data_IF_092147853338
#
_entry.id   IF_092147853338
#
_cell.length_a   1.000
_cell.length_b   1.000
_cell.length_c   1.000
_cell.angle_alpha   90.00
_cell.angle_beta   90.00
_cell.angle_gamma   90.00
#
_symmetry.space_group_name_H-M   'P 1'
#
loop_
_entity.id
_entity.type
_entity.pdbx_description
1 polymer ?
#
# COMPACT_ATOMS: atom_id res chain seq x y z
N UNK A 1 -13.83 -0.67 5.83
CA UNK A 1 -12.14 -0.12 6.17
C UNK A 1 -12.41 1.45 6.13
N UNK A 2 -11.73 1.82 7.30
CA UNK A 2 -11.76 3.12 7.67
C UNK A 2 -10.87 3.99 6.70
N UNK A 3 -12.04 5.05 6.39
CA UNK A 3 -10.59 5.96 5.67
C UNK A 3 -10.10 6.57 6.24
N UNK A 4 -9.08 6.80 5.64
CA UNK A 4 -7.78 7.86 6.31
C UNK A 4 -8.38 9.11 6.07
N UNK A 5 -8.59 9.95 7.41
CA UNK A 5 -8.69 11.04 7.30
C UNK A 5 -7.98 12.38 7.08
N UNK A 6 -6.96 11.96 7.24
CA UNK A 6 -5.56 12.38 6.53
C UNK A 6 -5.46 12.46 4.85
N UNK A 7 -5.46 13.36 4.72
CA UNK A 7 -5.61 13.99 2.56
C UNK A 7 -3.87 13.57 2.37
N UNK A 8 -4.37 12.84 1.56
CA UNK A 8 -3.23 11.74 1.41
C UNK A 8 -2.93 12.32 -0.32
N UNK A 9 -1.83 12.91 -0.74
CA UNK A 9 -1.87 13.74 -2.03
C UNK A 9 -1.81 12.45 -3.27
N UNK A 10 -1.45 11.22 -2.96
CA UNK A 10 -1.58 10.75 -4.39
C UNK A 10 -3.01 10.99 -5.29
N UNK A 11 -4.08 11.12 -4.19
CA UNK A 11 -5.27 11.44 -5.13
C UNK A 11 -5.27 12.88 -5.66
N UNK A 12 -4.23 13.77 -6.34
CA UNK A 12 -4.16 14.89 -6.81
C UNK A 12 -3.35 13.93 -8.02
N UNK A 13 -2.53 13.02 -8.08
CA UNK A 13 -2.63 12.11 -8.94
C UNK A 13 -3.84 11.43 -9.93
N UNK A 14 -4.67 11.36 -9.40
CA UNK A 14 -5.68 10.20 -9.83
C UNK A 14 -6.82 11.40 -10.33
N UNK A 15 -6.57 12.91 -10.05
CA UNK A 15 -7.35 13.62 -11.04
C UNK A 15 -6.56 14.19 -12.40
N UNK A 16 -5.61 13.53 -12.71
CA UNK A 16 -4.61 13.47 -13.62
C UNK A 16 -4.81 12.83 -14.88
N UNK A 17 -4.50 11.54 -14.38
CA UNK A 17 -4.72 10.24 -15.13
C UNK A 17 -5.07 9.31 -14.48
N UNK A 18 -5.48 8.06 -15.19
CA UNK A 18 -6.38 6.89 -14.45
C UNK A 18 -5.26 5.95 -13.45
N UNK A 19 -5.65 5.58 -12.47
CA UNK A 19 -4.93 5.30 -11.83
C UNK A 19 -5.05 4.44 -10.46
N UNK A 20 -4.71 4.01 -9.33
CA UNK A 20 -5.45 3.34 -7.99
C UNK A 20 -4.26 3.22 -7.16
N UNK A 21 -4.89 3.48 -6.06
CA UNK A 21 -3.83 3.28 -4.81
C UNK A 21 -4.44 2.30 -3.97
N UNK A 22 -3.95 1.33 -3.08
CA UNK A 22 -3.43 0.23 -2.60
C UNK A 22 -3.41 0.09 -0.90
N UNK A 23 -3.78 -0.40 -0.21
CA UNK A 23 -3.05 -0.50 1.38
C UNK A 23 -2.25 -2.28 1.30
N UNK A 24 -1.16 -2.16 1.69
CA UNK A 24 -0.33 -3.16 1.86
C UNK A 24 -0.57 -3.76 3.29
N UNK A 25 -0.89 -4.91 3.75
CA UNK A 25 -0.88 -5.02 4.99
C UNK A 25 0.90 -5.35 5.51
N UNK A 26 1.26 -4.83 6.46
CA UNK A 26 2.83 -4.86 6.63
C UNK A 26 2.62 -5.38 8.33
N UNK A 27 1.75 -5.81 8.88
CA UNK A 27 1.90 -6.27 10.74
C UNK A 27 2.29 -8.03 10.17
N UNK A 28 3.57 -8.28 11.57
CA UNK A 28 3.74 -9.38 11.24
C UNK A 28 2.43 -10.67 11.88
N UNK A 29 2.32 -11.30 10.73
CA UNK A 29 1.46 -12.43 11.13
C UNK A 29 1.29 -12.95 12.62
N UNK A 30 -0.04 -12.96 13.11
CA UNK A 30 -0.26 -13.71 14.55
C UNK A 30 0.04 -12.25 15.06
N UNK A 31 0.52 -11.62 15.09
CA UNK A 31 0.17 -9.92 16.10
C UNK A 31 -0.92 -9.76 15.91
N UNK A 32 -1.32 -9.11 17.20
CA UNK A 32 -3.00 -8.77 17.06
C UNK A 32 -2.86 -7.33 17.58
N UNK A 33 -1.54 -6.72 17.97
CA UNK A 33 -1.27 -5.19 18.07
C UNK A 33 -1.46 -4.90 17.04
N UNK A 34 -2.38 -3.80 16.67
CA UNK A 34 -2.84 -2.55 15.28
C UNK A 34 -2.19 -1.06 15.94
N UNK A 35 -0.96 -1.38 15.87
CA UNK A 35 -0.49 0.06 16.26
C UNK A 35 -0.37 1.11 14.96
N UNK A 36 -1.56 2.51 15.22
CA UNK A 36 -1.05 3.55 14.58
C UNK A 36 0.31 3.99 14.18
N UNK A 37 0.52 4.37 12.64
CA UNK A 37 1.34 4.42 11.65
C UNK A 37 2.39 5.30 12.45
N UNK A 38 1.25 6.75 12.85
CA UNK A 38 2.19 7.73 13.98
C UNK A 38 2.81 7.49 15.45
N UNK A 39 2.77 6.55 15.53
CA UNK A 39 3.36 5.82 16.59
C UNK A 39 4.97 5.72 16.24
N UNK A 40 5.57 6.58 17.76
CA UNK A 40 7.19 6.03 18.02
C UNK A 40 7.55 4.96 18.04
N UNK A 41 7.14 3.78 18.71
CA UNK A 41 7.29 2.14 18.39
C UNK A 41 6.71 1.56 17.03
N UNK A 42 5.83 2.27 15.98
CA UNK A 42 5.42 1.81 14.74
C UNK A 42 6.53 0.69 14.12
N UNK A 43 6.23 -0.63 13.81
CA UNK A 43 7.48 -1.54 13.26
C UNK A 43 6.91 -2.29 12.35
N UNK A 44 7.20 -2.62 11.44
CA UNK A 44 6.72 -2.93 9.83
C UNK A 44 7.47 -5.02 9.94
N UNK A 45 6.60 -5.38 9.32
CA UNK A 45 6.99 -6.91 8.72
C UNK A 45 7.80 -6.60 7.58
N UNK A 46 9.44 -6.86 7.51
CA UNK A 46 9.95 -6.94 6.26
C UNK A 46 9.15 -7.62 5.35
N UNK A 47 8.84 -8.49 5.36
CA UNK A 47 8.41 -9.66 4.06
C UNK A 47 7.04 -8.78 3.43
N UNK A 48 6.81 -7.69 4.11
CA UNK A 48 5.76 -7.02 3.13
C UNK A 48 6.70 -6.44 2.14
N UNK A 49 7.65 -6.50 2.30
CA UNK A 49 8.65 -5.38 0.93
C UNK A 49 8.25 -6.61 -0.57
N UNK A 50 8.76 -7.93 -0.25
CA UNK A 50 8.20 -8.81 -1.41
C UNK A 50 6.78 -8.82 -1.92
N UNK A 51 6.10 -8.44 -0.53
CA UNK A 51 4.63 -8.76 -1.76
C UNK A 51 4.69 -7.12 -2.10
N UNK A 52 4.81 -6.48 -1.67
CA UNK A 52 4.77 -4.85 -2.88
C UNK A 52 5.60 -5.28 -4.07
N UNK A 53 6.50 -5.87 -3.78
CA UNK A 53 7.34 -5.68 -5.08
C UNK A 53 7.11 -6.34 -5.92
N UNK A 54 6.07 -7.27 -5.73
CA UNK A 54 5.44 -8.37 -6.46
C UNK A 54 4.19 -7.93 -7.41
N UNK A 55 3.44 -7.20 -5.89
CA UNK A 55 2.03 -6.52 -6.76
C UNK A 55 3.04 -5.52 -7.46
N UNK A 56 3.77 -4.55 -8.00
CA UNK A 56 3.91 -3.85 -8.49
C UNK A 56 4.52 -4.19 -10.10
N UNK A 57 5.20 -5.43 -10.16
CA UNK A 57 5.77 -5.67 -11.06
C UNK A 57 4.55 -6.33 -11.75
N UNK A 58 3.48 -7.55 -11.15
CA UNK A 58 2.56 -7.83 -11.45
C UNK A 58 1.84 -6.70 -12.33
N UNK A 59 1.28 -5.80 -11.31
CA UNK A 59 0.75 -4.63 -12.34
C UNK A 59 1.16 -4.27 -13.55
N UNK A 60 2.73 -3.71 -13.60
CA UNK A 60 3.12 -3.73 -15.01
C UNK A 60 2.98 -4.16 -15.79
N UNK A 61 3.08 -5.82 -15.67
CA UNK A 61 3.17 -6.68 -16.47
C UNK A 61 1.73 -7.09 -16.90
N UNK A 62 0.67 -6.56 -16.54
CA UNK A 62 -0.34 -7.06 -16.63
C UNK A 62 -0.98 -6.03 -17.64
N UNK A 63 -0.60 -4.64 -17.38
CA UNK A 63 -1.20 -3.55 -17.96
C UNK A 63 0.07 -3.26 -19.06
N UNK A 64 1.35 -3.79 -19.13
CA UNK A 64 2.08 -3.96 -20.75
C UNK A 64 1.92 -5.00 -21.57
N UNK A 65 0.87 -5.49 -20.96
CA UNK A 65 0.08 -6.89 -21.38
C UNK A 65 -1.17 -6.28 -22.53
N UNK A 66 -1.32 -5.10 -22.64
CA UNK A 66 -2.88 -4.62 -23.11
C UNK A 66 -2.14 -3.81 -24.14
N UNK A 67 -1.24 -3.39 -24.46
CA UNK A 67 -0.37 -2.31 -25.29
C UNK A 67 -0.73 -3.25 -26.79
#
# INVERSE_FOLDING_TARGET
TEQSLGGEDFSWYLEQVPGAMARLGVRTPGDTRGLDLHRGNFDVDEEAITVGVELFTAAALLDGGRS
#
